data_IF_153933813219
#
_entry.id   IF_153933813219
#
_cell.length_a   1.000
_cell.length_b   1.000
_cell.length_c   1.000
_cell.angle_alpha   90.00
_cell.angle_beta   90.00
_cell.angle_gamma   90.00
#
_symmetry.space_group_name_H-M   'P 1'
#
loop_
_entity.id
_entity.type
_entity.pdbx_description
1 polymer ?
#
# COMPACT_ATOMS: atom_id res chain seq x y z
N UNK A 1 -19.17 -1.29 10.90
CA UNK A 1 -19.73 -1.95 10.07
C UNK A 1 -19.29 -2.84 9.85
N UNK A 2 -19.97 -4.11 9.60
CA UNK A 2 -19.18 -5.66 9.76
C UNK A 2 -19.23 -6.04 8.41
N UNK A 3 -18.87 -7.08 8.13
CA UNK A 3 -18.73 -8.04 7.00
C UNK A 3 -20.20 -8.31 6.22
N UNK A 4 -20.82 -8.82 7.09
CA UNK A 4 -22.15 -8.65 6.72
C UNK A 4 -23.04 -7.60 6.37
N UNK A 5 -22.62 -6.02 6.49
CA UNK A 5 -22.53 -4.73 6.31
C UNK A 5 -22.26 -4.60 4.72
N UNK A 6 -21.22 -4.87 4.89
CA UNK A 6 -20.00 -4.54 3.41
C UNK A 6 -21.07 -5.67 2.38
N UNK A 7 -21.26 -6.87 2.66
CA UNK A 7 -21.69 -7.63 1.79
C UNK A 7 -22.85 -7.20 1.43
N UNK A 8 -24.15 -6.74 2.37
CA UNK A 8 -25.21 -6.46 1.91
C UNK A 8 -24.89 -5.20 0.65
N UNK A 9 -24.06 -3.75 1.06
CA UNK A 9 -23.67 -2.81 0.17
C UNK A 9 -23.42 -3.77 -1.54
N UNK A 10 -22.71 -4.35 -1.39
CA UNK A 10 -22.05 -5.25 -2.88
C UNK A 10 -23.02 -5.37 -3.68
N UNK A 11 -24.07 -6.42 -2.85
CA UNK A 11 -24.87 -6.60 -3.67
C UNK A 11 -26.61 -6.09 -3.69
N UNK A 12 -26.44 -4.91 -3.14
CA UNK A 12 -27.82 -3.99 -2.91
C UNK A 12 -27.25 -3.10 -4.55
N UNK A 13 -26.22 -3.00 -5.20
CA UNK A 13 -26.01 -1.96 -6.37
C UNK A 13 -26.22 -3.29 -7.24
N UNK A 14 -26.58 -4.34 -7.06
CA UNK A 14 -27.00 -5.55 -8.10
C UNK A 14 -27.91 -5.09 -8.76
N UNK A 15 -29.17 -4.63 -7.98
CA UNK A 15 -31.01 -4.66 -8.57
C UNK A 15 -31.04 -2.99 -9.88
N UNK A 16 -30.88 -3.42 -11.09
CA UNK A 16 -31.40 -2.55 -12.41
C UNK A 16 -30.67 -2.33 -13.49
N UNK A 17 -30.18 -2.95 -13.90
CA UNK A 17 -29.86 -2.81 -15.67
C UNK A 17 -30.14 -3.61 -16.25
N UNK A 18 -30.77 -3.74 -17.75
CA UNK A 18 -31.38 -4.81 -18.18
C UNK A 18 -30.25 -4.64 -19.94
N UNK A 19 -29.66 -3.62 -19.96
CA UNK A 19 -29.13 -3.80 -21.39
C UNK A 19 -27.61 -3.43 -20.91
N UNK A 20 -26.20 -4.63 -21.39
CA UNK A 20 -25.19 -4.73 -20.94
C UNK A 20 -24.74 -5.62 -19.71
N UNK A 21 -24.02 -6.41 -19.84
CA UNK A 21 -23.46 -7.67 -19.00
C UNK A 21 -23.68 -6.45 -17.68
N UNK A 22 -24.22 -7.01 -16.72
CA UNK A 22 -24.91 -6.01 -15.42
C UNK A 22 -23.03 -5.93 -14.80
N UNK A 23 -22.33 -5.04 -14.69
CA UNK A 23 -21.37 -5.09 -13.87
C UNK A 23 -21.56 -4.05 -12.78
N UNK A 24 -22.30 -4.33 -11.75
CA UNK A 24 -22.53 -3.94 -10.19
C UNK A 24 -22.17 -4.39 -9.15
N UNK A 25 -21.35 -4.87 -9.09
CA UNK A 25 -20.54 -5.08 -7.77
C UNK A 25 -19.55 -4.16 -7.41
N UNK A 26 -20.17 -3.12 -6.72
CA UNK A 26 -19.37 -1.73 -6.51
C UNK A 26 -19.16 -1.95 -4.77
N UNK A 27 -18.44 -1.08 -3.87
CA UNK A 27 -18.78 -0.89 -2.43
C UNK A 27 -18.05 0.51 -1.85
N UNK A 28 -19.32 1.49 -1.90
CA UNK A 28 -18.77 2.87 -2.05
C UNK A 28 -19.28 3.28 -0.25
N UNK A 29 -18.30 3.43 0.57
CA UNK A 29 -18.42 3.76 1.87
C UNK A 29 -18.19 4.69 2.55
N UNK A 30 -18.68 5.50 2.97
CA UNK A 30 -18.66 7.06 3.84
C UNK A 30 -18.64 7.43 4.96
N UNK A 31 -17.66 7.68 5.68
CA UNK A 31 -17.76 7.83 6.81
C UNK A 31 -18.22 6.56 8.41
N UNK A 32 -17.81 5.33 7.77
CA UNK A 32 -17.99 4.19 8.55
C UNK A 32 -16.99 4.20 9.48
N UNK A 33 -17.34 3.27 10.71
CA UNK A 33 -16.16 2.57 11.12
C UNK A 33 -16.65 1.41 11.73
N UNK A 34 -15.34 0.65 11.21
CA UNK A 34 -15.00 -1.17 11.55
C UNK A 34 -14.64 -1.23 12.42
N UNK A 35 -14.78 -2.01 13.21
CA UNK A 35 -14.14 -2.35 14.79
C UNK A 35 -14.11 -3.46 14.79
N UNK A 36 -13.11 -4.22 14.99
CA UNK A 36 -13.20 -6.28 15.07
C UNK A 36 -13.48 -6.66 14.27
N UNK A 37 -13.05 -6.28 12.66
CA UNK A 37 -14.15 -7.64 11.73
C UNK A 37 -12.78 -7.48 11.16
N UNK A 38 -13.14 -8.96 10.86
CA UNK A 38 -12.34 -9.44 9.50
C UNK A 38 -12.95 -9.43 8.30
N UNK A 39 -12.94 -9.05 7.21
CA UNK A 39 -12.90 -8.47 5.80
C UNK A 39 -12.19 -10.02 5.09
N UNK A 40 -12.37 -10.61 4.87
CA UNK A 40 -12.22 -11.93 3.89
C UNK A 40 -12.67 -12.22 2.33
N UNK A 41 -11.99 -12.98 1.67
CA UNK A 41 -12.49 -13.28 0.58
C UNK A 41 -13.70 -12.68 -0.01
N UNK A 42 -14.01 -11.40 -0.20
CA UNK A 42 -14.55 -9.82 -0.94
C UNK A 42 -14.38 -10.30 -2.17
N UNK A 43 -15.07 -10.49 -2.98
CA UNK A 43 -15.38 -10.61 -4.69
C UNK A 43 -16.40 -9.27 -5.03
N UNK A 44 -15.75 -8.31 -5.63
CA UNK A 44 -16.25 -7.32 -6.40
C UNK A 44 -15.21 -6.60 -7.32
N UNK A 45 -15.84 -5.86 -7.43
CA UNK A 45 -15.08 -4.81 -8.84
C UNK A 45 -14.72 -3.99 -8.58
N UNK A 46 -14.96 -3.40 -7.31
CA UNK A 46 -14.83 -1.64 -6.92
C UNK A 46 -15.29 -1.66 -5.08
N UNK A 47 -13.89 -1.78 -4.31
CA UNK A 47 -14.32 -1.18 -3.52
C UNK A 47 -13.92 0.46 -2.97
N UNK A 48 -14.51 1.30 -2.93
CA UNK A 48 -14.10 2.79 -2.48
C UNK A 48 -14.58 2.86 -0.91
N UNK A 49 -13.55 3.56 -0.35
CA UNK A 49 -13.77 3.95 1.05
C UNK A 49 -13.46 5.26 1.33
N UNK A 50 -14.28 6.63 2.06
CA UNK A 50 -13.92 7.64 2.04
C UNK A 50 -14.09 7.97 3.87
N UNK A 51 -13.34 9.08 4.15
CA UNK A 51 -13.32 9.69 5.41
C UNK A 51 -13.79 8.39 6.79
N UNK A 52 -13.30 6.72 6.12
CA UNK A 52 -13.58 5.61 7.17
C UNK A 52 -12.32 5.54 8.02
N UNK A 53 -12.86 4.90 9.33
CA UNK A 53 -11.59 4.62 10.39
C UNK A 53 -11.85 3.10 10.33
N UNK A 54 -10.91 2.23 10.40
CA UNK A 54 -10.74 0.62 10.65
C UNK A 54 -10.07 0.54 12.02
N UNK A 55 -10.54 -0.08 12.69
CA UNK A 55 -9.95 -0.69 14.13
C UNK A 55 -9.89 -1.85 14.15
N UNK A 56 -8.43 -2.71 14.29
CA UNK A 56 -8.04 -4.27 14.68
C UNK A 56 -8.93 -4.62 13.46
N UNK A 57 -9.31 -4.45 12.61
CA UNK A 57 -9.84 -5.06 11.13
C UNK A 57 -8.65 -5.58 10.01
N UNK A 58 -9.25 -6.85 9.74
CA UNK A 58 -8.52 -8.12 9.11
C UNK A 58 -8.66 -7.73 7.72
N UNK A 59 -7.60 -7.60 6.46
CA UNK A 59 -7.99 -7.24 5.00
C UNK A 59 -7.28 -8.60 4.93
N UNK A 60 -8.48 -10.02 4.40
CA UNK A 60 -7.49 -11.48 3.53
C UNK A 60 -8.25 -11.79 2.39
N UNK A 61 -6.90 -12.08 1.79
CA UNK A 61 -7.36 -12.77 0.65
C UNK A 61 -8.49 -11.93 -0.54
N UNK A 62 -8.95 -10.76 -0.13
CA UNK A 62 -10.01 -10.14 -1.26
C UNK A 62 -9.59 -10.17 -2.62
N UNK A 63 -10.53 -10.15 -3.54
CA UNK A 63 -10.16 -10.24 -5.30
C UNK A 63 -10.50 -9.52 -6.08
N UNK A 64 -10.29 -7.79 -5.72
CA UNK A 64 -11.30 -6.72 -6.22
C UNK A 64 -9.80 -5.98 -6.99
N UNK A 65 -10.65 -5.62 -8.31
CA UNK A 65 -10.06 -5.24 -9.38
C UNK A 65 -9.53 -3.51 -9.15
N UNK A 66 -10.74 -2.81 -8.41
CA UNK A 66 -10.17 -1.55 -7.71
C UNK A 66 -10.49 -1.47 -6.26
N UNK A 67 -9.00 -0.80 -5.82
CA UNK A 67 -9.60 -0.19 -4.08
C UNK A 67 -9.19 1.07 -3.92
N UNK A 68 -9.69 1.95 -3.82
CA UNK A 68 -9.92 3.10 -3.61
C UNK A 68 -10.14 3.59 -1.69
N UNK A 69 -8.79 4.36 -0.80
CA UNK A 69 -8.90 4.30 -0.29
C UNK A 69 -8.58 5.69 -0.03
N UNK A 70 -9.53 6.97 0.46
CA UNK A 70 -9.37 8.49 0.63
C UNK A 70 -9.77 9.01 2.17
N UNK A 71 -9.19 9.81 2.33
CA UNK A 71 -9.27 10.12 4.14
C UNK A 71 -9.38 9.03 5.10
N UNK A 72 -8.83 8.10 4.92
CA UNK A 72 -8.66 6.61 5.91
C UNK A 72 -7.73 6.77 6.97
N UNK A 73 -8.52 6.30 7.98
CA UNK A 73 -8.09 5.80 9.32
C UNK A 73 -7.68 4.52 9.45
N UNK A 74 -6.38 3.44 9.61
CA UNK A 74 -6.44 2.56 9.69
C UNK A 74 -5.62 2.31 11.25
N UNK A 75 -6.56 1.39 12.38
CA UNK A 75 -5.13 1.33 13.40
C UNK A 75 -5.04 -0.28 13.39
N UNK A 76 -3.81 -0.21 13.91
CA UNK A 76 -3.87 -2.12 14.15
C UNK A 76 -4.54 -2.82 13.35
N UNK A 77 -4.73 -2.58 12.39
CA UNK A 77 -5.07 -3.36 11.03
C UNK A 77 -4.00 -4.24 10.31
N UNK A 78 -4.52 -5.12 10.00
CA UNK A 78 -3.67 -6.64 9.41
C UNK A 78 -3.89 -6.53 7.58
N UNK A 79 -3.08 -6.31 6.96
CA UNK A 79 -3.32 -6.96 5.60
C UNK A 79 -2.39 -7.99 4.94
N UNK A 80 -3.28 -8.82 4.62
CA UNK A 80 -2.66 -9.97 3.99
C UNK A 80 -3.08 -10.66 2.80
N UNK A 81 -2.56 -11.07 1.80
CA UNK A 81 -3.14 -12.18 0.65
C UNK A 81 -2.96 -11.94 -0.81
N UNK A 82 -3.40 -12.22 -1.88
CA UNK A 82 -2.88 -11.95 -2.64
C UNK A 82 -3.84 -10.93 -3.74
N UNK A 83 -3.09 -9.99 -4.52
CA UNK A 83 -4.11 -9.18 -5.43
C UNK A 83 -3.65 -8.77 -6.43
N UNK A 84 -4.19 -9.49 -7.33
CA UNK A 84 -3.54 -9.73 -8.69
C UNK A 84 -4.85 -8.81 -9.49
N UNK A 85 -3.92 -8.04 -10.56
CA UNK A 85 -4.64 -7.15 -11.76
C UNK A 85 -5.55 -5.69 -10.69
N UNK A 86 -4.80 -5.79 -9.74
CA UNK A 86 -5.15 -4.49 -8.85
C UNK A 86 -4.59 -2.73 -9.48
N UNK A 87 -5.84 -2.33 -9.55
CA UNK A 87 -5.70 -0.72 -9.59
C UNK A 87 -5.82 -0.23 -7.86
N UNK A 88 -4.77 0.36 -7.53
CA UNK A 88 -4.80 0.83 -6.25
C UNK A 88 -5.07 2.35 -5.92
N UNK A 89 -5.79 2.65 -5.37
CA UNK A 89 -5.55 4.21 -4.95
C UNK A 89 -5.76 4.42 -3.12
N UNK A 90 -4.56 4.79 -3.09
CA UNK A 90 -4.82 5.52 -2.03
C UNK A 90 -4.31 6.73 -1.00
N UNK A 91 -5.29 7.82 -1.17
CA UNK A 91 -4.86 9.26 -0.41
C UNK A 91 -5.24 9.53 0.75
N UNK A 92 -4.39 10.95 0.95
CA UNK A 92 -4.42 11.18 2.46
C UNK A 92 -4.61 10.14 3.41
N UNK A 93 -4.71 9.16 3.68
CA UNK A 93 -4.58 7.91 4.67
C UNK A 93 -3.72 7.99 5.42
N UNK A 94 -4.06 7.39 7.12
CA UNK A 94 -3.02 7.40 7.55
C UNK A 94 -3.62 5.83 8.41
N UNK A 95 -1.88 5.25 8.16
CA UNK A 95 -1.64 3.72 8.91
C UNK A 95 -1.16 4.05 10.38
N UNK A 96 -1.70 3.05 11.00
CA UNK A 96 -0.73 3.76 12.73
C UNK A 96 -0.88 2.20 13.04
N UNK A 97 0.30 1.32 13.18
CA UNK A 97 0.56 -0.01 14.22
C UNK A 97 -0.21 -1.39 13.16
N UNK A 98 -0.05 -0.54 11.92
CA UNK A 98 -0.68 -1.76 10.77
C UNK A 98 0.59 -2.88 10.82
N UNK A 99 0.18 -4.37 10.10
CA UNK A 99 0.86 -5.51 9.63
C UNK A 99 0.77 -5.80 8.52
N UNK A 100 1.27 -5.35 7.32
CA UNK A 100 1.05 -5.86 6.16
C UNK A 100 2.09 -7.30 5.99
N UNK A 101 1.36 -8.37 5.65
CA UNK A 101 2.47 -9.11 5.63
C UNK A 101 1.82 -10.15 4.75
N UNK A 102 2.74 -11.67 3.67
CA UNK A 102 2.52 -12.49 2.56
C UNK A 102 1.45 -11.50 1.78
N UNK A 103 1.94 -10.67 1.14
CA UNK A 103 1.07 -9.91 0.19
C UNK A 103 1.72 -10.02 -0.92
N UNK A 104 1.50 -10.16 -2.05
CA UNK A 104 0.99 -9.92 -3.76
C UNK A 104 0.44 -9.21 -4.20
N UNK A 105 1.23 -8.42 -4.40
CA UNK A 105 0.26 -7.22 -5.44
C UNK A 105 0.85 -7.13 -6.63
N UNK A 106 0.23 -7.47 -7.64
CA UNK A 106 0.47 -7.09 -9.10
C UNK A 106 -0.78 -6.51 -10.14
N UNK A 107 -0.16 -5.57 -10.97
CA UNK A 107 -1.08 -4.59 -11.79
C UNK A 107 -0.30 -3.99 -12.55
N UNK A 108 -1.00 -3.99 -13.82
CA UNK A 108 0.20 -3.05 -15.19
C UNK A 108 -0.68 -2.51 -16.06
N UNK A 109 -1.62 -2.37 -15.89
CA UNK A 109 -2.97 -1.69 -17.02
C UNK A 109 -2.91 -0.44 -16.67
N UNK A 110 -3.35 -0.36 -15.37
CA UNK A 110 -3.38 1.21 -15.03
C UNK A 110 -2.53 1.38 -13.72
N UNK A 111 -1.82 2.56 -13.74
CA UNK A 111 -1.27 3.15 -13.02
C UNK A 111 -1.71 3.14 -11.24
N UNK A 112 -1.43 2.36 -10.63
CA UNK A 112 -1.83 2.76 -8.98
C UNK A 112 -0.75 3.62 -8.31
N UNK A 113 -1.56 4.10 -7.02
CA UNK A 113 -1.21 5.40 -6.50
C UNK A 113 -1.30 5.00 -5.36
N UNK A 114 -0.23 5.94 -4.32
CA UNK A 114 -0.10 6.01 -2.77
C UNK A 114 0.43 7.23 -2.57
N UNK A 115 -0.70 8.03 -2.30
CA UNK A 115 -0.45 9.85 -1.84
C UNK A 115 -0.35 10.11 -0.67
N UNK A 116 0.17 11.21 -0.17
CA UNK A 116 0.23 11.44 1.04
C UNK A 116 -0.65 10.93 2.18
N UNK A 117 0.40 9.66 1.95
CA UNK A 117 0.07 9.10 3.18
C UNK A 117 0.50 8.91 4.40
N UNK A 118 0.79 8.62 5.67
CA UNK A 118 1.30 8.40 7.00
C UNK A 118 1.36 6.81 7.02
N UNK A 119 2.24 6.40 7.35
CA UNK A 119 2.58 5.23 8.30
C UNK A 119 3.30 5.14 9.42
N UNK A 120 2.84 4.79 10.09
CA UNK A 120 3.82 5.00 12.20
C UNK A 120 3.47 3.41 12.32
N UNK A 121 4.64 3.45 12.76
CA UNK A 121 4.95 2.10 13.90
C UNK A 121 4.47 0.77 13.14
N UNK A 122 4.16 0.58 11.86
CA UNK A 122 4.03 -0.56 10.59
C UNK A 122 4.52 -1.63 10.54
N UNK A 123 4.32 -2.65 10.15
CA UNK A 123 5.62 -3.86 9.83
C UNK A 123 5.07 -3.98 8.51
N UNK A 124 5.76 -4.08 7.63
CA UNK A 124 5.57 -4.93 6.55
C UNK A 124 6.42 -6.07 6.40
N UNK A 125 6.04 -7.34 5.69
CA UNK A 125 6.59 -8.59 5.65
C UNK A 125 6.38 -9.55 4.63
N UNK A 126 7.26 -9.90 4.17
CA UNK A 126 6.68 -10.88 3.07
C UNK A 126 6.19 -10.24 1.98
N UNK A 127 6.80 -9.20 1.39
CA UNK A 127 5.57 -8.55 0.55
C UNK A 127 6.77 -8.67 -0.88
N UNK A 128 5.35 -9.11 -1.37
CA UNK A 128 5.98 -9.14 -3.07
C UNK A 128 5.13 -8.31 -4.20
N UNK A 129 5.86 -7.09 -4.40
CA UNK A 129 4.68 -5.93 -4.85
C UNK A 129 5.19 -5.78 -6.56
N UNK A 130 4.47 -6.19 -7.11
CA UNK A 130 4.69 -5.92 -8.88
C UNK A 130 3.84 -5.40 -9.51
N UNK A 131 3.63 -4.26 -9.60
CA UNK A 131 2.91 -3.62 -9.73
C UNK A 131 3.43 -1.93 -10.43
N UNK A 132 2.61 -1.12 -11.44
CA UNK A 132 2.86 0.01 -11.97
C UNK A 132 2.27 0.96 -10.81
N UNK A 133 2.96 1.08 -9.48
CA UNK A 133 2.63 1.99 -8.63
C UNK A 133 3.30 2.72 -8.17
N UNK A 134 3.07 4.33 -7.48
CA UNK A 134 3.97 5.18 -7.71
C UNK A 134 3.36 5.53 -6.06
N UNK A 135 4.80 5.75 -5.25
CA UNK A 135 4.35 5.97 -3.74
C UNK A 135 4.56 7.35 -3.63
N UNK A 136 3.66 8.75 -3.27
CA UNK A 136 4.22 9.52 -3.19
C UNK A 136 4.05 10.48 -2.44
N UNK A 137 4.73 11.53 -1.76
CA UNK A 137 4.34 12.02 -0.39
C UNK A 137 4.69 11.66 0.60
N UNK A 138 3.99 12.17 1.65
CA UNK A 138 3.94 11.23 2.74
C UNK A 138 4.96 11.06 3.61
N UNK A 139 4.64 10.19 5.12
CA UNK A 139 5.63 10.18 5.86
C UNK A 139 5.64 8.33 6.10
N UNK A 140 6.87 8.10 6.03
CA UNK A 140 6.82 6.83 7.08
C UNK A 140 7.81 6.38 8.56
N UNK A 141 7.45 6.46 9.65
CA UNK A 141 7.67 6.58 10.84
C UNK A 141 7.98 5.36 12.34
N UNK A 142 8.90 5.35 12.47
CA UNK A 142 9.11 4.48 13.15
C UNK A 142 8.69 2.78 12.43
N UNK A 143 8.69 2.54 11.59
CA UNK A 143 8.07 1.26 10.63
C UNK A 143 9.71 0.43 10.57
N UNK A 144 8.99 -0.96 10.33
CA UNK A 144 10.03 -2.24 10.10
C UNK A 144 9.49 -2.92 8.74
N UNK A 145 10.58 -3.61 7.93
CA UNK A 145 10.36 -4.23 7.00
C UNK A 145 11.31 -5.56 6.90
N UNK A 146 10.67 -6.27 6.16
CA UNK A 146 11.35 -7.90 6.28
C UNK A 146 11.09 -8.44 4.48
N UNK A 147 11.78 -8.69 4.05
CA UNK A 147 11.92 -9.63 2.78
C UNK A 147 10.60 -9.24 2.42
N UNK A 148 11.27 -7.98 1.50
CA UNK A 148 10.26 -6.61 0.60
C UNK A 148 11.10 -6.78 -1.06
N UNK A 149 10.13 -7.57 -2.08
CA UNK A 149 10.42 -7.76 -3.19
C UNK A 149 9.22 -6.57 -3.93
N UNK A 150 10.07 -5.45 -4.30
CA UNK A 150 9.38 -4.67 -4.87
C UNK A 150 9.80 -3.84 -6.26
N UNK A 151 9.10 -4.36 -7.23
CA UNK A 151 9.32 -3.83 -8.78
C UNK A 151 8.29 -2.74 -8.75
N UNK A 152 8.18 -1.38 -9.17
CA UNK A 152 7.55 -0.64 -9.21
C UNK A 152 8.05 0.66 -9.74
N UNK A 153 6.97 1.48 -10.48
CA UNK A 153 7.08 3.07 -10.76
C UNK A 153 8.24 3.83 -10.13
N UNK A 154 7.82 4.83 -8.82
CA UNK A 154 8.63 5.48 -8.20
C UNK A 154 8.53 5.36 -6.81
N UNK A 155 9.13 6.09 -5.85
CA UNK A 155 8.95 6.74 -4.65
C UNK A 155 9.31 8.27 -4.63
N UNK A 156 8.75 8.78 -4.40
CA UNK A 156 8.91 10.60 -5.02
C UNK A 156 8.69 11.05 -3.12
N UNK A 157 8.91 11.71 -2.99
CA UNK A 157 9.05 13.14 -1.83
C UNK A 157 8.81 12.42 -0.28
N UNK A 158 8.72 11.43 -0.45
CA UNK A 158 8.58 10.83 0.50
C UNK A 158 9.27 10.99 1.90
N UNK A 159 8.87 11.31 3.46
CA UNK A 159 9.71 11.27 4.62
C UNK A 159 9.84 9.97 5.29
N UNK A 160 11.14 8.97 5.55
CA UNK A 160 11.25 8.14 6.04
C UNK A 160 12.06 8.43 7.24
N UNK A 161 11.28 8.16 8.51
CA UNK A 161 12.20 8.59 9.90
C UNK A 161 12.57 7.42 10.73
N UNK A 162 13.18 6.99 11.41
CA UNK A 162 13.61 6.37 12.39
C UNK A 162 12.61 4.65 11.93
N UNK A 163 13.42 4.56 10.84
CA UNK A 163 12.62 2.98 10.12
C UNK A 163 13.45 2.49 10.41
N UNK A 164 13.39 1.02 9.79
CA UNK A 164 14.17 0.05 9.72
C UNK A 164 14.20 -1.41 8.43
N UNK A 165 14.72 -1.45 7.84
CA UNK A 165 14.19 -2.22 6.68
C UNK A 165 15.68 -3.29 6.16
N UNK A 166 14.89 -4.73 6.32
CA UNK A 166 16.30 -5.94 5.91
C UNK A 166 15.36 -6.68 4.54
N UNK A 167 16.61 -6.96 3.91
CA UNK A 167 16.67 -8.05 2.64
C UNK A 167 15.18 -7.70 1.84
N UNK A 168 15.82 -6.69 1.28
CA UNK A 168 15.16 -5.67 0.42
C UNK A 168 15.26 -6.07 -1.32
N UNK A 169 14.87 -5.92 -2.22
CA UNK A 169 15.12 -6.18 -3.52
C UNK A 169 14.31 -5.17 -3.86
N UNK A 170 14.61 -3.88 -4.76
CA UNK A 170 13.95 -2.41 -5.10
C UNK A 170 14.42 -2.36 -6.54
N UNK A 171 13.64 -2.55 -7.50
CA UNK A 171 13.64 -2.11 -9.11
C UNK A 171 12.45 -1.51 -8.93
N UNK A 172 13.05 0.31 -8.60
CA UNK A 172 11.99 1.10 -8.57
C UNK A 172 13.00 2.61 -8.65
N UNK A 173 12.18 3.80 -8.90
CA UNK A 173 12.99 5.19 -9.55
C UNK A 173 12.62 5.75 -7.96
N UNK A 174 13.94 5.85 -6.84
CA UNK A 174 13.85 6.92 -5.76
C UNK A 174 14.55 8.07 -5.86
N UNK A 175 13.44 9.25 -5.71
CA UNK A 175 13.35 10.58 -6.25
C UNK A 175 13.23 11.02 -4.88
N UNK A 176 14.05 12.65 -4.61
CA UNK A 176 13.25 13.90 -3.84
C UNK A 176 13.05 12.95 -2.20
N UNK A 177 13.27 12.02 -1.86
CA UNK A 177 12.99 11.19 -0.71
C UNK A 177 13.54 12.11 0.60
N UNK A 178 13.30 12.09 1.84
CA UNK A 178 14.37 12.41 2.97
C UNK A 178 14.22 11.35 3.74
N UNK A 179 15.48 10.54 4.12
CA UNK A 179 15.65 9.62 5.15
C UNK A 179 16.14 10.52 6.43
N UNK A 180 15.89 10.04 7.71
CA UNK A 180 16.94 10.16 8.97
C UNK A 180 16.62 8.56 9.87
N UNK A 181 17.76 8.60 10.50
CA UNK A 181 17.49 7.73 11.46
C UNK A 181 16.88 6.41 10.90
N UNK A 182 17.26 6.07 9.61
CA UNK A 182 16.64 4.81 8.47
C UNK A 182 17.96 3.88 8.29
N UNK A 183 17.63 2.50 8.53
CA UNK A 183 18.59 1.41 8.79
C UNK A 183 18.18 0.85 7.57
N UNK A 184 18.97 0.38 6.45
CA UNK A 184 18.26 -0.69 5.61
C UNK A 184 20.04 -1.60 5.32
N UNK A 185 19.70 -2.74 5.55
CA UNK A 185 20.28 -4.24 5.54
C UNK A 185 19.93 -4.96 4.25
N UNK A 186 21.15 -5.33 3.58
CA UNK A 186 20.96 -6.55 2.49
C UNK A 186 19.88 -5.97 1.92
N UNK A 187 20.28 -5.12 1.40
CA UNK A 187 19.63 -4.36 0.27
C UNK A 187 20.24 -4.73 -1.54
N UNK A 188 19.43 -5.17 -2.63
CA UNK A 188 19.62 -5.53 -3.82
C UNK A 188 19.04 -4.61 -4.83
N UNK A 189 19.82 -4.48 -6.21
CA UNK A 189 18.92 -4.13 -7.59
C UNK A 189 18.93 -2.55 -7.50
N UNK A 190 18.96 -1.70 -6.14
CA UNK A 190 18.89 -0.34 -6.61
C UNK A 190 19.30 0.41 -7.47
N UNK A 191 18.46 0.93 -8.14
CA UNK A 191 18.87 2.35 -9.02
C UNK A 191 18.96 3.66 -8.28
N UNK A 192 19.46 3.72 -7.21
CA UNK A 192 18.94 4.63 -6.70
C UNK A 192 20.00 6.28 -7.28
N UNK A 193 20.20 5.49 -9.13
CA UNK A 193 21.13 6.65 -9.81
C UNK A 193 22.65 6.44 -9.59
N UNK A 194 23.07 5.56 -10.78
CA UNK A 194 24.52 6.05 -11.01
C UNK A 194 24.24 7.47 -11.01
N UNK A 195 25.64 8.30 -11.00
CA UNK A 195 26.11 9.40 -10.60
C UNK A 195 25.44 10.44 -11.53
N UNK A 196 24.87 11.56 -11.16
CA UNK A 196 25.40 12.07 -10.61
C UNK A 196 24.29 12.63 -9.21
N UNK A 197 24.68 12.13 -8.07
CA UNK A 197 24.48 12.44 -6.35
C UNK A 197 22.78 12.16 -6.43
N UNK A 198 22.24 11.13 -6.22
CA UNK A 198 21.01 10.80 -5.34
C UNK A 198 20.50 11.55 -5.83
N UNK A 199 19.42 11.59 -7.20
CA UNK A 199 18.46 12.09 -7.62
C UNK A 199 18.02 13.46 -6.49
N UNK A 200 18.32 13.92 -6.24
CA UNK A 200 18.16 14.93 -4.56
C UNK A 200 17.12 14.14 -3.58
N UNK A 201 17.76 12.96 -3.30
CA UNK A 201 17.03 12.60 -1.66
C UNK A 201 17.75 12.96 -0.71
N UNK A 202 17.70 12.86 0.42
CA UNK A 202 18.56 13.37 1.50
C UNK A 202 18.61 12.35 2.69
N UNK A 203 19.73 12.21 3.24
CA UNK A 203 20.25 11.73 4.21
C UNK A 203 20.58 12.03 5.62
N UNK A 204 20.35 11.64 6.71
CA UNK A 204 20.64 11.60 7.76
C UNK A 204 21.00 11.30 9.35
N UNK A 205 21.72 10.60 9.32
CA UNK A 205 22.17 9.63 10.15
C UNK A 205 21.80 8.19 10.00
N UNK A 206 21.71 8.04 8.99
CA UNK A 206 21.13 6.77 8.17
C UNK A 206 22.56 5.65 8.11
N UNK A 207 21.88 4.15 8.04
CA UNK A 207 22.61 3.30 7.79
C UNK A 207 21.97 2.78 6.51
N UNK A 208 22.86 2.42 5.43
CA UNK A 208 22.44 1.76 4.36
C UNK A 208 23.34 0.75 3.91
N UNK A 209 23.66 -0.64 3.75
CA UNK A 209 24.20 -1.63 3.40
C UNK A 209 23.62 -2.70 2.39
N UNK A 210 24.29 -3.04 1.32
CA UNK A 210 23.42 -3.85 0.09
C UNK A 210 24.73 -3.51 -1.34
N UNK A 211 24.15 -4.43 -2.05
CA UNK A 211 24.71 -4.37 -3.87
C UNK A 211 24.30 -3.32 -4.53
N UNK A 212 24.79 -2.54 -4.95
CA UNK A 212 24.54 -1.50 -5.85
C UNK A 212 24.79 -2.09 -7.46
N UNK A 213 23.89 -2.30 -8.15
CA UNK A 213 24.10 -2.30 -9.25
C UNK A 213 24.41 -1.01 -10.17
N UNK A 214 25.45 -0.95 -10.50
CA UNK A 214 25.85 0.38 -11.79
C UNK A 214 25.41 -0.74 -12.82
N UNK A 215 24.83 0.62 -13.44
CA UNK A 215 24.27 0.16 -15.31
C UNK A 215 24.83 0.80 -15.65
#
# INVERSE_FOLDING_TARGET
>A
MNKEGILREINNDVVNTSYYPARSDCCDLDGEIFEDVVLDNIKCHRMTFQNCTFRNVQFIDNQVDLIEFENCQFINTVFKGTLENLYLIISDSSFSKCTMHDLKISGYEEQSEITDCTFEECTFSDINLLADLTLQGGTVTNCTGNNLECIMNMIFAVQFTKSKFENINLNVAIIKNTFQQVEVSNIQNIDIGGEPVRRNNTFKDCYINGELQNQ
#
